data_IF_492805763795
#
_entry.id   IF_492805763795
#
_cell.length_a   1.000
_cell.length_b   1.000
_cell.length_c   1.000
_cell.angle_alpha   90.00
_cell.angle_beta   90.00
_cell.angle_gamma   90.00
#
_symmetry.space_group_name_H-M   'P 1'
#
loop_
_entity.id
_entity.type
_entity.pdbx_description
1 polymer ?
#
# COMPACT_ATOMS: atom_id res chain seq x y z
N UNK A 1 0.77 10.56 -1.80
CA UNK A 1 1.82 10.45 -2.36
C UNK A 1 3.07 9.50 -1.29
N UNK A 2 3.91 8.67 -1.44
CA UNK A 2 4.54 7.63 -0.84
C UNK A 2 5.94 8.74 -0.39
N UNK A 3 6.70 9.42 -1.36
CA UNK A 3 7.85 10.24 -0.62
C UNK A 3 8.63 10.33 -2.24
N UNK A 4 9.39 9.21 -2.50
CA UNK A 4 10.07 9.39 -3.71
C UNK A 4 9.94 8.52 -4.60
N UNK A 5 10.35 8.26 -5.54
CA UNK A 5 10.05 7.34 -6.89
C UNK A 5 9.94 5.94 -6.78
N UNK A 6 10.94 5.57 -5.60
CA UNK A 6 11.35 4.06 -5.67
C UNK A 6 9.97 3.79 -4.47
N UNK A 7 9.71 4.80 -3.70
CA UNK A 7 8.34 4.57 -2.92
C UNK A 7 7.50 4.69 -3.27
N UNK A 8 7.15 5.21 -4.17
CA UNK A 8 5.67 5.02 -5.72
C UNK A 8 6.07 3.72 -6.01
N UNK A 9 6.72 3.29 -6.51
CA UNK A 9 7.10 1.95 -7.41
C UNK A 9 7.04 0.83 -6.36
N UNK A 10 7.47 0.66 -5.05
CA UNK A 10 7.41 -0.06 -4.39
C UNK A 10 5.83 0.15 -3.47
N UNK A 11 5.40 0.66 -3.52
CA UNK A 11 4.17 0.85 -3.45
C UNK A 11 2.98 0.15 -4.31
N UNK A 12 2.97 0.52 -5.51
CA UNK A 12 2.74 -0.23 -6.88
C UNK A 12 2.84 -1.47 -7.18
N UNK A 13 4.31 -1.73 -6.94
CA UNK A 13 4.26 -3.85 -6.46
C UNK A 13 3.70 -4.82 -5.49
N UNK A 14 3.65 -3.78 -4.38
CA UNK A 14 2.74 -4.13 -3.25
C UNK A 14 1.07 -4.27 -3.43
N UNK A 15 0.71 -3.25 -4.28
CA UNK A 15 -0.37 -2.71 -4.40
C UNK A 15 -1.06 -3.65 -5.46
N UNK A 16 -0.15 -3.98 -6.62
CA UNK A 16 -0.69 -4.72 -7.69
C UNK A 16 -0.50 -6.17 -7.14
N UNK A 17 0.52 -6.55 -6.40
CA UNK A 17 0.58 -8.25 -5.86
C UNK A 17 -0.54 -8.63 -5.18
N UNK A 18 -0.74 -8.00 -4.22
CA UNK A 18 -2.54 -7.35 -3.70
C UNK A 18 -3.28 -7.82 -4.57
N UNK A 19 -3.41 -7.45 -5.32
CA UNK A 19 -4.59 -7.47 -6.26
C UNK A 19 -4.61 -8.93 -7.05
N UNK A 20 -3.55 -9.30 -7.11
CA UNK A 20 -3.58 -10.97 -7.86
C UNK A 20 -3.55 -11.50 -7.59
N UNK A 21 -4.25 -11.59 -5.49
CA UNK A 21 -4.27 -12.44 -4.44
C UNK A 21 -5.67 -12.17 -4.01
N UNK A 22 -6.29 -11.33 -5.13
CA UNK A 22 -7.49 -11.24 -4.90
C UNK A 22 -7.59 -10.25 -3.64
N UNK A 23 -7.40 -9.30 -3.48
CA UNK A 23 -7.82 -8.10 -2.50
C UNK A 23 -8.21 -6.54 -3.62
N UNK A 24 -9.02 -6.60 -2.63
CA UNK A 24 -9.94 -5.50 -3.08
C UNK A 24 -10.07 -3.98 -2.29
N UNK A 25 -9.96 -2.81 -3.21
CA UNK A 25 -10.30 -1.71 -2.21
C UNK A 25 -11.69 -0.83 -2.55
N UNK A 26 -12.04 -1.60 -3.64
CA UNK A 26 -13.71 -1.23 -3.91
C UNK A 26 -14.51 -0.44 -2.55
N UNK A 27 -14.73 -1.15 -1.43
CA UNK A 27 -15.68 -1.07 -0.58
C UNK A 27 -15.00 -0.61 0.73
N UNK A 28 -15.02 0.20 1.61
CA UNK A 28 -14.32 0.93 2.78
C UNK A 28 -13.74 -0.57 3.83
N UNK A 29 -14.60 -1.51 3.74
CA UNK A 29 -13.91 -2.80 4.93
C UNK A 29 -12.83 -3.88 3.97
N UNK A 30 -12.92 -3.68 2.47
CA UNK A 30 -11.82 -4.23 1.50
C UNK A 30 -10.69 -3.09 1.55
N UNK A 31 -10.76 -2.20 1.29
CA UNK A 31 -9.81 -0.81 1.63
C UNK A 31 -9.10 -0.81 2.79
N UNK A 32 -9.98 -1.17 3.67
CA UNK A 32 -9.16 -1.24 4.81
C UNK A 32 -8.28 -2.77 5.70
N UNK A 33 -8.89 -3.70 4.73
CA UNK A 33 -8.28 -4.71 4.52
C UNK A 33 -6.52 -4.87 4.14
N UNK A 34 -7.01 -4.14 2.99
CA UNK A 34 -6.12 -3.73 1.44
C UNK A 34 -4.86 -3.18 2.51
N UNK A 35 -5.24 -2.33 2.62
CA UNK A 35 -4.42 -0.98 3.12
C UNK A 35 -3.56 -1.42 4.53
N UNK A 36 -4.17 -2.80 5.35
CA UNK A 36 -3.14 -2.85 6.31
C UNK A 36 -2.60 -4.13 5.78
N UNK A 37 -2.14 -4.94 4.99
CA UNK A 37 -1.82 -5.56 3.95
C UNK A 37 -0.85 -4.80 3.36
N UNK A 38 -0.80 -3.28 2.88
CA UNK A 38 0.52 -3.03 2.32
C UNK A 38 0.68 -2.56 3.48
N UNK A 39 0.94 -2.11 4.27
CA UNK A 39 1.65 -1.22 4.98
C UNK A 39 2.67 -2.08 6.03
N UNK A 40 1.93 -3.92 6.26
CA UNK A 40 3.10 -4.27 6.49
C UNK A 40 3.72 -4.81 6.11
N UNK A 41 3.15 -5.32 4.67
CA UNK A 41 4.32 -5.52 3.75
C UNK A 41 5.47 -4.67 3.62
N UNK A 42 5.05 -3.37 3.07
CA UNK A 42 5.95 -2.26 3.29
C UNK A 42 7.01 -2.25 4.64
N UNK A 43 6.58 -2.54 5.54
CA UNK A 43 7.50 -2.38 7.02
C UNK A 43 8.15 -3.33 6.89
N UNK A 44 7.45 -4.70 6.44
CA UNK A 44 8.68 -5.98 6.10
C UNK A 44 9.73 -6.04 5.64
N UNK A 45 9.25 -5.48 4.02
CA UNK A 45 10.11 -5.93 3.27
C UNK A 45 10.74 -4.43 2.31
N UNK A 46 10.63 -3.39 3.17
CA UNK A 46 11.16 -2.06 2.83
C UNK A 46 11.80 -1.18 3.22
N UNK A 47 10.74 0.09 3.42
CA UNK A 47 10.83 0.91 5.03
C UNK A 47 9.52 1.44 5.05
N UNK A 48 9.69 2.04 5.95
CA UNK A 48 8.67 2.96 6.22
C UNK A 48 8.25 3.96 5.42
N UNK A 49 7.35 4.61 4.91
CA UNK A 49 7.37 5.80 4.47
C UNK A 49 7.09 7.23 4.75
N UNK A 50 7.94 7.76 4.00
CA UNK A 50 8.12 9.94 5.06
C UNK A 50 7.01 10.24 4.97
N UNK A 51 6.14 9.94 4.15
CA UNK A 51 4.22 10.59 3.85
C UNK A 51 3.59 8.96 3.81
N UNK A 52 2.18 9.27 4.39
CA UNK A 52 1.55 8.46 4.58
C UNK A 52 0.49 8.25 3.01
N UNK A 53 0.87 7.52 2.56
CA UNK A 53 -0.24 7.60 1.13
C UNK A 53 -1.61 6.88 1.65
N UNK A 54 -1.98 6.67 2.47
CA UNK A 54 -3.29 6.13 2.79
C UNK A 54 -4.42 7.25 3.28
N UNK A 55 -3.58 8.41 3.96
CA UNK A 55 -4.53 9.41 3.81
C UNK A 55 -4.44 10.03 3.00
N UNK A 56 -5.53 11.11 2.67
CA UNK A 56 -5.80 11.95 1.74
C UNK A 56 -5.75 13.19 2.43
N UNK A 57 -4.78 14.04 1.74
CA UNK A 57 -4.77 15.13 1.88
C UNK A 57 -6.08 15.76 1.09
#
# INVERSE_FOLDING_TARGET
>A
HAGTLDDELALLLVHGSLHLMGHDHAEPGERDRMWSAERRLLTELWRPFPRDPWVSD
#
